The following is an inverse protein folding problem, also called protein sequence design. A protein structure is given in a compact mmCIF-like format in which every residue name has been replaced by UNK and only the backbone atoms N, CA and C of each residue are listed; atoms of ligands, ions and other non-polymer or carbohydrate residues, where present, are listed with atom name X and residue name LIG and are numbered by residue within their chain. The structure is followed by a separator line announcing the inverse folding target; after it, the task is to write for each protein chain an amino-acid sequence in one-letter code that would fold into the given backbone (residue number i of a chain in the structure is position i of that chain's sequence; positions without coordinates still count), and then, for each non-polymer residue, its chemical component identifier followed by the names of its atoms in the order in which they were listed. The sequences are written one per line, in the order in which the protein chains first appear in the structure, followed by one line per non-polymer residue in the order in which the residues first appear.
data_IF_587108354969
#
_entry.id   IF_587108354969
#
_cell.length_a   1.000
_cell.length_b   1.000
_cell.length_c   1.000
_cell.angle_alpha   90.00
_cell.angle_beta   90.00
_cell.angle_gamma   90.00
#
_symmetry.space_group_name_H-M   'P 1'
#
loop_
_entity.id
_entity.type
_entity.pdbx_description
1 polymer ?
#
# COMPACT_ATOMS: atom_id res chain seq x y z
N UNK A 1 4.61 -15.16 -27.48
CA UNK A 1 3.36 -15.31 -27.03
C UNK A 1 2.19 -15.55 -26.39
N UNK A 2 2.82 -17.06 -26.10
CA UNK A 2 2.03 -17.95 -24.72
C UNK A 2 2.34 -17.80 -23.72
N UNK A 3 3.45 -17.12 -23.43
CA UNK A 3 4.08 -16.73 -21.70
C UNK A 3 2.98 -15.52 -20.78
N UNK A 4 2.77 -14.74 -21.54
CA UNK A 4 2.01 -13.54 -21.17
C UNK A 4 1.08 -14.09 -20.61
N UNK A 5 0.11 -14.95 -21.10
CA UNK A 5 -1.24 -15.50 -21.37
C UNK A 5 -1.06 -16.52 -20.22
N UNK A 6 -0.56 -17.56 -20.09
CA UNK A 6 -0.21 -18.48 -19.18
C UNK A 6 0.13 -18.02 -17.88
N UNK A 7 0.95 -17.22 -17.79
CA UNK A 7 1.25 -16.14 -16.57
C UNK A 7 0.06 -15.37 -16.14
N UNK A 8 -0.97 -14.71 -16.70
CA UNK A 8 -1.48 -13.71 -16.39
C UNK A 8 -2.75 -14.71 -16.24
N UNK A 9 -3.18 -15.42 -16.69
CA UNK A 9 -4.19 -16.87 -15.98
C UNK A 9 -4.13 -17.05 -14.55
N UNK A 10 -2.63 -17.78 -14.48
CA UNK A 10 -2.01 -17.86 -13.39
C UNK A 10 -1.87 -16.74 -12.12
N UNK A 11 -1.76 -15.79 -12.23
CA UNK A 11 -1.69 -14.52 -11.31
C UNK A 11 -3.41 -14.39 -10.97
N UNK A 12 -4.40 -14.70 -11.86
CA UNK A 12 -5.67 -13.89 -11.50
C UNK A 12 -6.32 -15.66 -10.96
N UNK A 13 -5.85 -16.66 -11.37
CA UNK A 13 -6.50 -17.91 -10.39
C UNK A 13 -5.70 -17.71 -9.00
N UNK A 14 -4.32 -17.85 -8.75
CA UNK A 14 -4.31 -18.11 -7.56
C UNK A 14 -4.02 -16.28 -6.66
N UNK A 15 -4.29 -15.16 -7.26
CA UNK A 15 -4.79 -14.30 -6.38
C UNK A 15 -6.44 -14.10 -5.95
N UNK A 16 -7.17 -14.90 -7.10
CA UNK A 16 -8.62 -15.57 -6.43
C UNK A 16 -8.45 -16.53 -5.29
N UNK A 17 -7.75 -17.20 -5.42
CA UNK A 17 -8.03 -18.45 -4.49
C UNK A 17 -7.17 -18.26 -3.12
N UNK A 18 -6.00 -17.28 -3.39
CA UNK A 18 -5.43 -16.81 -1.87
C UNK A 18 -6.28 -15.78 -1.44
N UNK A 19 -6.67 -14.78 -2.02
CA UNK A 19 -8.03 -13.81 -1.85
C UNK A 19 -8.80 -14.24 -0.90
N UNK A 20 -9.36 -15.28 -0.92
CA UNK A 20 -10.26 -16.12 -0.63
C UNK A 20 -10.26 -16.65 0.61
N UNK A 21 -8.84 -17.33 0.44
CA UNK A 21 -8.15 -18.17 1.74
C UNK A 21 -8.09 -17.01 2.98
N UNK A 22 -7.45 -16.29 2.31
CA UNK A 22 -6.49 -14.88 3.38
C UNK A 22 -7.79 -13.81 3.68
N UNK A 23 -9.16 -14.05 3.21
CA UNK A 23 -10.50 -13.33 3.84
C UNK A 23 -10.48 -12.94 4.94
N UNK A 24 -10.53 -14.12 5.33
CA UNK A 24 -10.61 -13.73 7.04
C UNK A 24 -9.88 -13.53 7.71
N UNK A 25 -8.25 -13.51 7.97
CA UNK A 25 -7.38 -13.04 8.34
C UNK A 25 -7.64 -11.45 7.81
N UNK A 26 -7.11 -11.32 6.66
CA UNK A 26 -7.49 -9.95 5.98
C UNK A 26 -8.30 -9.03 6.56
N UNK A 27 -9.91 -9.80 6.92
CA UNK A 27 -10.92 -8.82 7.68
C UNK A 27 -10.88 -8.89 9.30
N UNK A 28 -9.88 -9.87 9.99
CA UNK A 28 -9.81 -9.29 11.04
C UNK A 28 -8.77 -8.60 11.62
N UNK A 29 -7.59 -8.23 10.67
CA UNK A 29 -6.76 -7.51 10.37
C UNK A 29 -7.41 -5.85 10.25
N UNK A 30 -8.49 -5.77 9.23
CA UNK A 30 -8.98 -4.47 8.95
C UNK A 30 -9.85 -4.07 10.07
N UNK A 31 -10.88 -5.02 10.88
CA UNK A 31 -11.02 -4.75 12.08
C UNK A 31 -9.98 -3.86 13.26
N UNK A 32 -8.75 -4.79 13.42
CA UNK A 32 -7.92 -4.78 14.41
C UNK A 32 -7.30 -2.96 14.34
N UNK A 33 -7.41 -2.09 12.92
CA UNK A 33 -6.76 -1.04 12.16
C UNK A 33 -8.12 0.01 13.17
N UNK A 34 -9.16 -0.62 12.65
CA UNK A 34 -10.24 0.12 13.33
C UNK A 34 -10.21 0.89 14.33
N UNK A 35 -9.92 -0.16 14.95
CA UNK A 35 -10.37 -0.78 16.84
C UNK A 35 -9.20 0.73 16.98
N UNK A 36 -7.77 0.27 16.63
CA UNK A 36 -6.51 1.17 16.56
C UNK A 36 -6.79 2.61 16.48
N UNK A 37 -6.94 2.65 15.48
CA UNK A 37 -7.23 4.63 15.58
C UNK A 37 -8.36 4.50 14.24
N UNK A 38 -9.23 5.54 14.28
CA UNK A 38 -10.08 5.80 13.82
C UNK A 38 -9.89 6.57 11.81
N UNK A 39 -10.44 5.45 11.27
CA UNK A 39 -9.90 5.79 9.80
C UNK A 39 -9.84 5.02 8.81
N UNK A 40 -9.50 4.95 7.34
CA UNK A 40 -9.52 3.89 6.18
C UNK A 40 -8.60 3.29 6.61
N UNK A 41 -8.78 1.88 6.51
CA UNK A 41 -8.15 0.68 6.91
C UNK A 41 -7.31 0.58 6.14
N UNK A 42 -7.37 0.74 4.95
CA UNK A 42 -6.01 1.19 3.65
C UNK A 42 -5.06 2.23 3.62
N UNK A 43 -3.62 2.23 3.79
CA UNK A 43 -3.19 3.08 3.57
C UNK A 43 -3.39 4.16 2.35
N UNK A 44 -3.18 5.62 2.37
CA UNK A 44 -2.97 6.21 0.88
C UNK A 44 -1.42 5.61 0.68
N UNK A 45 -1.38 5.07 -0.34
CA UNK A 45 0.02 4.74 -1.15
C UNK A 45 -0.06 6.15 -2.20
N UNK A 46 1.53 6.37 -2.74
CA UNK A 46 1.11 6.97 -4.26
C UNK A 46 1.08 5.97 -5.09
N UNK A 47 0.89 6.19 -6.46
CA UNK A 47 0.69 5.63 -7.33
C UNK A 47 2.44 5.22 -7.49
N UNK A 48 1.88 3.57 -8.12
CA UNK A 48 3.41 3.40 -9.08
C UNK A 48 3.02 2.85 -10.72
N UNK A 49 4.51 2.88 -11.15
CA UNK A 49 4.50 2.92 -12.14
C UNK A 49 4.62 0.82 -12.68
N UNK A 50 3.25 0.48 -13.54
CA UNK A 50 2.97 -0.54 -13.65
C UNK A 50 3.43 -1.02 -15.23
N UNK A 51 2.97 -2.03 -15.68
CA UNK A 51 3.52 -2.68 -16.79
C UNK A 51 3.23 -1.40 -18.24
N UNK A 52 3.85 -1.61 -19.22
CA UNK A 52 3.95 -0.46 -20.32
C UNK A 52 3.99 1.13 -19.99
N UNK A 53 4.47 1.11 -18.98
CA UNK A 53 4.19 2.57 -17.73
C UNK A 53 3.28 3.42 -17.40
N UNK A 54 2.47 2.39 -17.45
CA UNK A 54 0.59 2.70 -16.25
C UNK A 54 1.07 3.03 -15.18
N UNK A 55 0.71 3.97 -14.55
CA UNK A 55 0.20 4.07 -13.13
C UNK A 55 -0.56 3.01 -12.90
N UNK A 56 -1.00 2.63 -11.52
CA UNK A 56 -1.72 2.10 -10.77
C UNK A 56 -1.44 2.04 -9.57
N UNK A 57 -2.44 2.22 -8.43
CA UNK A 57 -2.82 2.04 -7.02
C UNK A 57 -2.43 0.71 -6.21
N UNK A 58 -1.44 0.73 -5.36
CA UNK A 58 -1.53 -0.42 -5.03
C UNK A 58 -2.41 -0.33 -3.54
N UNK A 59 -2.64 -1.66 -3.02
CA UNK A 59 -3.57 -1.41 -1.92
C UNK A 59 -2.80 -2.08 -0.87
N UNK A 60 -2.74 -1.84 0.65
CA UNK A 60 -2.11 -2.21 1.72
C UNK A 60 -2.94 -1.96 2.82
N UNK A 61 -2.74 -2.66 3.78
CA UNK A 61 -3.11 -1.98 5.39
C UNK A 61 -2.53 -1.06 5.61
N UNK A 62 -3.21 0.20 6.46
CA UNK A 62 -2.86 1.10 6.91
C UNK A 62 -1.75 0.74 8.19
N UNK A 63 -0.38 1.30 8.02
CA UNK A 63 0.26 0.42 9.41
C UNK A 63 0.56 1.89 9.93
N UNK A 64 0.69 2.91 9.46
CA UNK A 64 1.16 4.51 9.68
C UNK A 64 -0.34 5.52 9.93
N UNK A 65 0.32 6.57 11.17
CA UNK A 65 -0.93 7.60 10.58
C UNK A 65 -1.97 8.02 9.72
N UNK A 66 -2.78 8.25 9.73
CA UNK A 66 -3.78 8.79 8.52
C UNK A 66 -2.69 9.94 8.11
N UNK A 67 -2.78 10.23 6.68
CA UNK A 67 -2.55 11.20 5.60
C UNK A 67 -0.54 11.00 6.37
N UNK A 68 0.14 10.44 6.41
CA UNK A 68 1.74 10.51 7.31
C UNK A 68 2.12 10.95 5.66
N UNK A 69 2.34 10.89 4.52
CA UNK A 69 2.82 11.26 3.71
C UNK A 69 2.63 12.80 3.30
N UNK A 70 1.69 13.42 4.04
CA UNK A 70 1.31 14.83 3.66
C UNK A 70 2.04 15.59 5.06
N UNK A 71 1.28 14.82 6.18
CA UNK A 71 2.14 15.29 6.93
C UNK A 71 3.51 15.60 7.05
N UNK A 72 4.25 14.61 6.84
CA UNK A 72 5.78 14.66 6.89
C UNK A 72 6.38 15.21 6.07
N UNK A 73 5.53 16.16 4.84
CA UNK A 73 5.71 17.42 4.23
C UNK A 73 5.32 18.76 4.50
N UNK A 74 4.48 19.07 5.58
CA UNK A 74 3.53 19.98 5.95
C UNK A 74 4.00 20.36 7.77
N UNK A 75 4.36 19.37 8.00
CA UNK A 75 4.16 19.79 9.34
C UNK A 75 5.84 20.61 9.65
N UNK A 76 5.86 21.82 10.06
CA UNK A 76 7.24 21.87 11.00
C UNK A 76 8.25 21.49 11.50
N UNK A 77 7.67 20.37 12.90
CA UNK A 77 8.07 19.82 13.65
C UNK A 77 8.83 18.63 12.83
N UNK A 78 8.58 18.07 11.88
CA UNK A 78 9.01 17.20 10.95
C UNK A 78 9.88 17.33 9.93
N UNK A 79 10.09 18.82 9.60
CA UNK A 79 11.34 18.98 8.92
C UNK A 79 12.58 18.27 8.85
N UNK A 80 13.16 18.10 10.42
CA UNK A 80 14.19 16.71 10.20
C UNK A 80 14.34 16.01 9.74
N UNK A 81 13.55 15.12 9.80
CA UNK A 81 12.65 13.76 9.46
C UNK A 81 12.67 13.99 8.29
N UNK A 82 12.01 15.21 7.25
CA UNK A 82 11.86 14.96 6.15
C UNK A 82 12.68 15.21 5.42
N UNK A 83 14.25 15.67 5.69
CA UNK A 83 15.37 16.29 5.20
C UNK A 83 15.97 15.08 4.95
N UNK A 84 15.81 14.16 6.27
CA UNK A 84 16.45 12.69 6.23
C UNK A 84 15.73 11.65 5.03
N UNK A 85 14.61 11.83 5.45
CA UNK A 85 13.90 11.12 3.88
C UNK A 85 14.33 11.48 2.53
N UNK A 86 14.34 12.82 2.39
CA UNK A 86 15.10 13.35 0.91
C UNK A 86 16.35 12.24 0.70
N UNK A 87 17.25 12.66 1.93
CA UNK A 87 18.52 12.04 1.76
C UNK A 87 18.76 11.24 1.64
N UNK A 88 17.84 9.39 2.09
CA UNK A 88 17.81 8.68 1.81
C UNK A 88 16.77 8.43 0.73
N UNK A 89 17.16 9.01 -0.29
CA UNK A 89 16.35 8.50 -1.96
C UNK A 89 15.05 8.30 -1.32
N UNK A 90 13.92 9.07 -0.47
CA UNK A 90 12.45 9.05 -0.15
C UNK A 90 12.30 7.89 0.32
N UNK A 91 13.31 7.25 1.24
CA UNK A 91 13.23 5.81 2.10
C UNK A 91 13.19 6.88 3.46
N UNK A 92 12.41 6.23 4.42
CA UNK A 92 12.49 6.20 6.26
C UNK A 92 13.53 4.68 6.33
#
# INVERSE_FOLDING_TARGET
MGYDWSKRILDIAGGVILLLLFAPIAAAVGIAIVLDTPGPVLADTPKRVGRYGTLFKLFKFRSMVVRAHEKLRSDPRLAKLFSEYKKNSYKL
#
